data_IF_184365076656
#
_entry.id   IF_184365076656
#
_cell.length_a   1.000
_cell.length_b   1.000
_cell.length_c   1.000
_cell.angle_alpha   90.00
_cell.angle_beta   90.00
_cell.angle_gamma   90.00
#
_symmetry.space_group_name_H-M   'P 1'
#
loop_
_entity.id
_entity.type
_entity.pdbx_description
1 polymer ?
#
# COMPACT_ATOMS: atom_id res chain seq x y z
N UNK A 1 13.99 25.80 2.97
CA UNK A 1 13.49 24.60 3.96
C UNK A 1 11.90 24.54 3.96
N UNK A 2 10.82 25.32 3.76
CA UNK A 2 9.37 25.36 3.83
C UNK A 2 9.00 24.70 2.37
N UNK A 3 9.52 25.11 1.06
CA UNK A 3 8.80 24.36 0.44
C UNK A 3 8.94 22.87 0.26
N UNK A 4 10.65 22.11 0.73
CA UNK A 4 10.66 20.41 1.09
C UNK A 4 9.82 20.14 1.88
N UNK A 5 9.27 20.82 2.94
CA UNK A 5 8.11 20.18 4.21
C UNK A 5 6.87 20.42 3.44
N UNK A 6 6.36 20.95 2.50
CA UNK A 6 4.87 21.61 2.00
C UNK A 6 5.05 20.33 0.84
N UNK A 7 5.95 19.99 0.08
CA UNK A 7 6.05 19.01 -0.96
C UNK A 7 5.76 17.45 -0.22
N UNK A 8 6.63 17.40 0.54
CA UNK A 8 6.65 16.29 1.92
C UNK A 8 5.51 15.85 2.17
N UNK A 9 4.41 16.57 2.82
CA UNK A 9 3.02 16.92 3.27
C UNK A 9 2.71 16.27 2.20
N UNK A 10 2.38 17.51 1.22
CA UNK A 10 1.66 16.92 0.51
C UNK A 10 1.54 15.13 -0.30
N UNK A 11 3.04 15.00 -0.99
CA UNK A 11 2.85 13.98 -1.19
C UNK A 11 2.21 12.76 -0.50
N UNK A 12 3.00 12.81 1.54
CA UNK A 12 2.18 12.03 2.03
C UNK A 12 1.13 12.14 2.07
N UNK A 13 -0.04 13.22 2.31
CA UNK A 13 -1.17 13.29 2.28
C UNK A 13 -2.30 12.17 1.07
N UNK A 14 -1.27 13.02 -0.14
CA UNK A 14 -1.68 12.32 -1.42
C UNK A 14 -1.85 11.02 -1.09
N UNK A 15 -0.21 10.22 -1.01
CA UNK A 15 -0.63 8.62 -0.38
C UNK A 15 -1.26 8.36 0.58
N UNK A 16 -1.65 8.74 1.86
CA UNK A 16 -2.32 8.77 2.73
C UNK A 16 -3.76 8.43 2.38
N UNK A 17 -4.64 9.38 1.69
CA UNK A 17 -5.54 9.29 0.49
C UNK A 17 -6.16 8.32 -0.43
N UNK A 18 -4.66 8.23 -1.21
CA UNK A 18 -4.78 6.44 -1.90
C UNK A 18 -4.93 5.52 -0.85
N UNK A 19 -4.36 4.96 -0.29
CA UNK A 19 -4.40 3.54 0.79
C UNK A 19 -5.57 4.12 1.43
N UNK A 20 -6.22 5.04 2.40
CA UNK A 20 -7.66 4.84 2.49
C UNK A 20 -8.49 4.64 2.04
N UNK A 21 -8.38 5.36 0.47
CA UNK A 21 -9.10 5.07 -0.29
C UNK A 21 -9.69 4.10 -1.20
N UNK A 22 -8.47 3.20 -0.99
CA UNK A 22 -8.32 1.92 -2.08
C UNK A 22 -8.75 0.65 -0.41
N UNK A 23 -8.61 1.00 0.73
CA UNK A 23 -8.99 0.49 1.78
C UNK A 23 -10.36 -0.08 2.23
N UNK A 24 -11.39 1.55 1.79
CA UNK A 24 -12.87 1.42 1.47
C UNK A 24 -13.48 0.70 0.63
N UNK A 25 -12.51 0.84 -0.94
CA UNK A 25 -13.31 0.28 -1.82
C UNK A 25 -12.94 -1.30 -2.23
N UNK A 26 -11.93 -1.81 -0.85
CA UNK A 26 -11.37 -3.17 -0.68
C UNK A 26 -12.78 -3.61 0.00
N UNK A 27 -13.11 -2.82 1.49
CA UNK A 27 -14.16 -2.98 2.04
C UNK A 27 -15.46 -2.85 1.27
N UNK A 28 -15.67 -2.08 1.00
CA UNK A 28 -17.10 -2.07 0.40
C UNK A 28 -17.70 -3.35 -0.49
N UNK A 29 -16.51 -3.58 -1.53
CA UNK A 29 -16.72 -4.54 -2.36
C UNK A 29 -17.00 -5.97 -1.84
N UNK A 30 -16.08 -6.83 -0.75
CA UNK A 30 -15.90 -7.67 -0.05
C UNK A 30 -17.04 -7.73 0.75
N UNK A 31 -16.98 -6.64 1.35
CA UNK A 31 -17.96 -6.25 2.42
C UNK A 31 -19.45 -6.84 1.67
N UNK A 32 -19.54 -5.85 0.59
CA UNK A 32 -21.14 -5.98 0.02
C UNK A 32 -21.43 -7.40 -0.90
N UNK A 33 -20.09 -8.00 -1.30
CA UNK A 33 -19.95 -9.11 -1.53
C UNK A 33 -20.41 -10.74 -0.24
N UNK A 34 -20.37 -10.26 0.82
CA UNK A 34 -20.58 -10.96 2.07
C UNK A 34 -22.05 -10.54 2.33
N UNK A 35 -22.59 -9.35 2.24
CA UNK A 35 -24.17 -9.21 2.17
C UNK A 35 -24.13 -8.08 3.69
N UNK A 36 -22.92 -7.16 3.67
CA UNK A 36 -22.74 -5.84 4.12
C UNK A 36 -23.38 -4.92 3.87
N UNK A 37 -24.48 -4.19 4.18
CA UNK A 37 -25.02 -2.89 3.60
C UNK A 37 -24.45 -1.48 4.57
N UNK A 38 -23.84 -1.66 5.32
CA UNK A 38 -23.13 -0.39 6.00
C UNK A 38 -21.79 -0.42 6.42
N UNK A 39 -21.28 0.03 6.76
CA UNK A 39 -20.08 0.48 7.30
C UNK A 39 -20.22 1.16 8.61
N UNK A 40 -19.67 0.69 10.19
CA UNK A 40 -19.46 0.91 10.77
C UNK A 40 -18.71 2.41 11.28
N UNK A 41 -18.68 3.45 11.85
CA UNK A 41 -17.60 4.96 11.84
C UNK A 41 -16.62 3.94 12.26
N UNK A 42 -16.76 2.92 13.46
CA UNK A 42 -15.58 2.59 13.75
C UNK A 42 -14.45 1.69 12.85
N UNK A 43 -14.97 1.05 11.47
CA UNK A 43 -14.53 0.48 10.99
C UNK A 43 -13.43 1.51 9.86
N UNK A 44 -13.99 2.66 9.66
CA UNK A 44 -14.07 3.78 9.26
C UNK A 44 -12.63 4.72 9.65
N UNK A 45 -12.37 4.53 11.23
CA UNK A 45 -11.59 5.26 12.00
C UNK A 45 -10.26 4.09 11.90
N UNK A 46 -10.72 2.91 12.05
CA UNK A 46 -9.64 1.88 11.92
C UNK A 46 -8.89 2.18 10.40
N UNK A 47 -10.14 2.29 9.61
CA UNK A 47 -8.88 2.37 7.32
C UNK A 47 -8.49 3.37 8.04
N UNK A 48 -9.05 4.75 8.17
CA UNK A 48 -8.07 5.74 8.35
C UNK A 48 -6.28 5.93 8.99
N UNK A 49 -6.51 5.00 10.05
CA UNK A 49 -5.47 4.89 11.00
C UNK A 49 -4.61 4.14 10.44
N UNK A 50 -5.02 2.95 9.50
CA UNK A 50 -4.15 1.64 8.88
C UNK A 50 -3.71 2.47 7.72
N UNK A 51 -4.40 3.44 7.19
CA UNK A 51 -3.96 4.02 5.82
C UNK A 51 -2.47 4.71 6.03
N UNK A 52 -2.82 5.53 7.32
CA UNK A 52 -1.62 6.46 7.77
C UNK A 52 -0.58 5.61 7.95
N UNK A 53 -0.76 4.95 8.48
CA UNK A 53 0.84 3.52 9.11
C UNK A 53 1.12 3.15 7.59
N UNK A 54 0.54 2.73 7.19
CA UNK A 54 0.88 2.17 5.28
C UNK A 54 1.68 3.19 4.92
N UNK A 55 1.21 4.26 4.76
CA UNK A 55 1.86 5.83 4.10
C UNK A 55 3.09 5.58 4.77
N UNK A 56 3.51 5.78 5.82
CA UNK A 56 4.39 6.16 6.91
C UNK A 56 5.80 4.56 6.83
N UNK A 57 5.05 3.50 6.56
CA UNK A 57 6.07 2.47 6.19
C UNK A 57 5.93 2.30 4.99
N UNK A 58 5.52 3.14 3.46
CA UNK A 58 6.36 3.36 2.56
C UNK A 58 6.91 3.86 2.46
N UNK A 59 6.93 5.17 3.23
CA UNK A 59 7.80 6.04 3.28
C UNK A 59 9.00 5.67 3.74
N UNK A 60 8.82 5.13 4.81
CA UNK A 60 10.19 4.26 5.74
C UNK A 60 11.67 3.12 4.85
N UNK A 61 10.49 2.65 4.31
CA UNK A 61 11.36 1.74 3.23
C UNK A 61 11.23 1.70 1.85
N UNK A 62 11.17 3.39 1.34
CA UNK A 62 11.15 3.40 -0.21
C UNK A 62 11.15 4.93 -0.07
N UNK A 63 11.55 5.30 0.53
CA UNK A 63 12.02 6.86 0.34
C UNK A 63 13.48 6.90 -0.49
N UNK A 64 14.04 7.68 -0.85
CA UNK A 64 15.30 7.87 -1.83
C UNK A 64 16.11 7.71 -0.33
N UNK A 65 15.82 8.84 1.06
CA UNK A 65 16.52 8.65 2.24
C UNK A 65 16.56 7.53 3.30
N UNK A 66 15.76 6.58 2.81
CA UNK A 66 15.61 5.51 3.30
C UNK A 66 16.72 4.73 3.81
N UNK A 67 16.56 4.93 5.47
CA UNK A 67 17.78 4.65 6.01
C UNK A 67 17.95 3.14 6.07
N UNK A 68 16.99 2.20 5.37
CA UNK A 68 16.97 0.69 5.22
C UNK A 68 17.74 0.10 3.45
N UNK A 69 18.87 -0.01 4.16
CA UNK A 69 19.60 -0.32 2.79
C UNK A 69 19.32 -1.65 2.66
N UNK A 70 18.29 -2.47 2.47
CA UNK A 70 18.19 -3.52 1.76
C UNK A 70 17.95 -3.38 0.66
N UNK A 71 18.00 -4.63 -0.12
CA UNK A 71 17.58 -4.72 -1.08
C UNK A 71 16.13 -4.79 -1.44
N UNK A 72 15.73 -4.77 -2.69
CA UNK A 72 14.10 -4.41 -3.11
C UNK A 72 13.14 -5.38 -1.99
N UNK A 73 13.87 -6.50 -2.32
CA UNK A 73 12.92 -7.92 -2.45
C UNK A 73 12.89 -7.73 -0.67
N UNK A 74 13.87 -7.63 0.18
CA UNK A 74 13.70 -7.59 1.31
C UNK A 74 12.73 -7.13 1.80
N UNK A 75 12.81 -5.68 1.68
CA UNK A 75 11.90 -4.19 1.84
C UNK A 75 10.56 -4.99 1.46
N UNK A 76 10.35 -5.39 0.01
CA UNK A 76 8.94 -6.11 0.36
C UNK A 76 8.83 -7.21 1.48
N UNK A 77 9.69 -8.15 1.80
CA UNK A 77 9.43 -9.06 2.78
C UNK A 77 9.18 -8.63 4.17
N UNK A 78 10.08 -7.50 4.43
CA UNK A 78 9.94 -6.52 5.36
C UNK A 78 8.54 -6.05 5.99
N UNK A 79 8.39 -5.32 4.62
CA UNK A 79 6.57 -4.60 4.18
C UNK A 79 5.55 -5.73 4.47
N UNK A 80 5.91 -6.94 4.31
CA UNK A 80 4.70 -8.33 4.40
C UNK A 80 4.71 -8.61 5.67
N UNK A 81 6.15 -9.05 6.15
CA UNK A 81 5.36 -9.42 7.81
C UNK A 81 4.78 -8.25 8.93
N UNK A 82 5.08 -6.78 8.67
CA UNK A 82 5.17 -5.91 9.37
C UNK A 82 3.46 -5.72 9.40
N UNK A 83 3.08 -5.92 7.52
CA UNK A 83 1.43 -5.81 7.63
C UNK A 83 0.76 -7.09 8.28
N UNK A 84 1.30 -7.99 8.43
CA UNK A 84 0.58 -9.36 8.47
C UNK A 84 0.78 -9.40 9.79
N UNK A 85 1.16 -8.99 10.72
CA UNK A 85 1.33 -8.54 12.26
C UNK A 85 0.49 -7.47 12.19
N UNK A 86 0.36 -6.66 11.91
CA UNK A 86 -0.62 -5.59 12.05
C UNK A 86 -1.69 -6.03 11.66
N UNK A 87 -1.90 -6.78 10.93
CA UNK A 87 -3.48 -7.26 10.09
C UNK A 87 -4.12 -8.34 11.66
N UNK A 88 -3.02 -9.14 11.84
CA UNK A 88 -3.16 -10.25 13.30
C UNK A 88 -3.13 -9.14 14.51
N UNK A 89 -2.51 -8.24 14.82
CA UNK A 89 -2.91 -7.47 16.11
C UNK A 89 -3.74 -6.69 16.34
N UNK A 90 -4.75 -6.28 15.06
CA UNK A 90 -5.93 -5.04 14.93
C UNK A 90 -6.86 -6.43 14.90
N UNK A 91 -6.81 -7.87 14.27
CA UNK A 91 -7.80 -8.73 14.42
C UNK A 91 -8.16 -8.80 16.04
N UNK A 92 -7.12 -9.43 16.71
CA UNK A 92 -7.23 -9.39 18.06
C UNK A 92 -7.64 -8.12 18.83
N UNK A 93 -7.35 -6.89 18.47
CA UNK A 93 -7.88 -5.75 19.12
C UNK A 93 -8.95 -5.51 19.12
N UNK A 94 -9.13 -5.60 17.70
CA UNK A 94 -11.04 -4.85 17.58
C UNK A 94 -11.77 -6.09 17.31
N UNK A 95 -11.52 -7.19 17.84
CA UNK A 95 -12.46 -8.38 17.29
C UNK A 95 -13.12 -8.58 16.45
N UNK A 96 -12.28 -8.54 14.95
CA UNK A 96 -12.66 -8.31 13.51
C UNK A 96 -12.84 -9.90 13.26
N UNK A 97 -12.06 -10.62 13.92
CA UNK A 97 -12.08 -12.34 13.73
C UNK A 97 -11.30 -12.99 15.19
N UNK A 98 -11.95 -14.23 14.96
CA UNK A 98 -11.71 -15.56 15.71
C UNK A 98 -10.45 -15.70 15.30
N UNK A 99 -9.05 -16.42 15.96
CA UNK A 99 -8.09 -17.49 15.28
C UNK A 99 -8.44 -18.29 15.33
N UNK A 100 -8.25 -19.11 14.15
CA UNK A 100 -8.38 -20.10 13.98
C UNK A 100 -9.84 -20.71 12.73
N UNK A 101 -10.68 -19.53 12.84
CA UNK A 101 -11.94 -19.82 12.25
C UNK A 101 -11.57 -19.84 11.18
N UNK A 102 -12.70 -20.17 10.08
CA UNK A 102 -12.79 -19.93 8.59
C UNK A 102 -12.64 -18.53 8.23
N UNK A 103 -12.98 -17.28 8.99
CA UNK A 103 -13.03 -16.18 8.68
C UNK A 103 -11.94 -16.04 8.40
N UNK A 104 -11.04 -16.48 9.50
CA UNK A 104 -9.51 -15.76 9.99
C UNK A 104 -8.79 -16.43 8.67
N UNK A 105 -9.17 -17.96 8.39
CA UNK A 105 -8.33 -18.21 7.01
C UNK A 105 -8.79 -17.48 5.86
N UNK A 106 -9.48 -17.17 5.53
CA UNK A 106 -10.49 -16.79 4.22
C UNK A 106 -9.54 -15.29 4.18
N UNK A 107 -9.42 -14.44 5.67
CA UNK A 107 -9.06 -12.85 5.76
C UNK A 107 -7.54 -13.07 5.57
N UNK A 108 -6.85 -14.23 5.75
CA UNK A 108 -5.20 -14.69 5.83
C UNK A 108 -4.74 -14.81 4.00
N UNK A 109 -6.14 -15.43 3.29
CA UNK A 109 -6.15 -15.84 1.56
C UNK A 109 -6.10 -14.51 1.48
N UNK A 110 -7.29 -13.57 1.33
CA UNK A 110 -7.22 -12.30 0.94
C UNK A 110 -6.11 -10.99 0.72
N UNK A 111 -5.84 -11.51 2.02
CA UNK A 111 -4.27 -10.50 2.67
C UNK A 111 -3.14 -10.88 1.91
N UNK A 112 -2.77 -12.10 1.58
CA UNK A 112 -1.69 -12.53 0.14
C UNK A 112 -2.05 -12.58 -0.73
N UNK A 113 -3.23 -12.08 -1.55
CA UNK A 113 -4.02 -11.93 -2.90
C UNK A 113 -4.05 -10.25 -3.13
N UNK A 114 -4.39 -9.55 -2.08
CA UNK A 114 -4.17 -8.54 -2.56
C UNK A 114 -2.86 -7.58 -2.13
N UNK A 115 -1.95 -8.50 -1.22
CA UNK A 115 -0.28 -8.48 -0.98
C UNK A 115 0.38 -8.21 -2.35
N UNK A 116 0.21 -9.36 -2.92
CA UNK A 116 0.74 -10.24 -4.08
C UNK A 116 0.12 -8.87 -5.22
N UNK A 117 -1.22 -8.63 -5.60
CA UNK A 117 -1.45 -7.79 -6.48
C UNK A 117 -1.10 -6.57 -6.49
N UNK A 118 -1.13 -5.68 -4.82
CA UNK A 118 -0.12 -4.51 -4.73
C UNK A 118 0.99 -5.16 -5.32
N UNK A 119 1.79 -5.71 -5.16
CA UNK A 119 3.35 -5.97 -5.49
C UNK A 119 3.42 -6.11 -7.27
N UNK A 120 2.44 -6.88 -7.51
CA UNK A 120 2.21 -7.18 -9.24
C UNK A 120 2.34 -5.76 -10.13
N UNK A 121 1.32 -4.88 -9.03
CA UNK A 121 0.85 -4.06 -9.83
C UNK A 121 1.67 -2.54 -9.87
N UNK A 122 2.15 -2.38 -8.44
CA UNK A 122 3.91 -1.55 -8.36
C UNK A 122 5.09 -2.33 -9.76
N UNK A 123 5.18 -3.44 -9.86
CA UNK A 123 6.04 -4.01 -10.79
C UNK A 123 5.56 -4.23 -11.96
N UNK A 124 4.41 -3.80 -12.56
CA UNK A 124 3.90 -3.15 -13.85
C UNK A 124 3.92 -1.91 -14.18
N UNK A 125 3.80 -1.17 -13.39
CA UNK A 125 3.93 0.40 -13.19
C UNK A 125 5.04 0.76 -13.60
N UNK A 126 5.82 0.43 -12.51
CA UNK A 126 7.33 0.72 -12.98
C UNK A 126 8.14 0.04 -14.01
N UNK A 127 7.41 -1.24 -14.48
CA UNK A 127 8.11 -1.70 -15.74
C UNK A 127 7.36 -0.18 -17.00
N UNK A 128 6.40 0.08 -17.30
CA UNK A 128 5.38 0.73 -18.07
C UNK A 128 6.49 2.09 -18.17
N UNK A 129 6.26 2.74 -16.74
CA UNK A 129 7.03 4.21 -16.74
C UNK A 129 8.79 3.43 -17.33
N UNK A 130 9.15 2.57 -16.82
CA UNK A 130 10.72 2.51 -17.22
C UNK A 130 11.16 2.52 -18.75
N UNK A 131 9.82 1.57 -19.50
CA UNK A 131 9.65 1.41 -21.01
C UNK A 131 9.59 3.26 -21.39
N UNK A 132 8.44 3.93 -20.93
CA UNK A 132 8.55 5.70 -21.09
C UNK A 132 9.48 6.47 -21.00
N UNK A 133 10.74 6.01 -19.86
CA UNK A 133 11.35 7.40 -19.56
C UNK A 133 12.90 6.74 -20.41
N UNK A 134 13.02 4.98 -20.98
CA UNK A 134 13.81 5.11 -21.91
C UNK A 134 13.90 5.05 -23.44
N UNK A 135 12.08 5.30 -23.61
CA UNK A 135 11.92 5.89 -24.73
C UNK A 135 12.25 6.89 -25.13
N UNK A 136 12.24 7.91 -23.83
CA UNK A 136 12.41 9.45 -24.03
C UNK A 136 13.57 9.90 -23.72
N UNK A 137 14.58 8.97 -23.67
CA UNK A 137 15.70 9.13 -23.44
C UNK A 137 16.26 8.83 -24.62
N UNK A 138 16.30 7.71 -25.32
CA UNK A 138 16.15 7.87 -26.75
C UNK A 138 15.67 8.91 -27.82
N UNK A 139 15.01 9.30 -27.65
CA UNK A 139 14.32 10.61 -28.57
C UNK A 139 14.92 11.63 -28.27
N UNK A 140 15.98 11.96 -26.74
CA UNK A 140 16.81 12.91 -26.64
C UNK A 140 18.08 12.29 -27.27
N UNK A 141 18.92 11.76 -27.27
CA UNK A 141 19.63 11.14 -28.06
C UNK A 141 19.95 11.70 -29.53
N UNK A 142 18.77 10.70 -30.30
CA UNK A 142 18.52 10.91 -31.77
C UNK A 142 18.56 12.85 -31.65
N UNK A 143 17.74 13.48 -31.11
CA UNK A 143 17.99 14.97 -31.30
C UNK A 143 19.03 15.73 -30.77
N UNK A 144 19.75 15.22 -30.29
CA UNK A 144 21.26 15.47 -30.14
C UNK A 144 22.19 15.01 -31.11
N UNK A 145 22.17 14.31 -31.66
CA UNK A 145 22.72 13.91 -33.11
C UNK A 145 22.91 14.41 -34.20
N UNK A 146 21.38 15.19 -34.51
CA UNK A 146 20.85 15.82 -36.05
C UNK A 146 21.24 17.62 -35.04
#
# INVERSE_FOLDING_TARGET
MWNKLMESTLVFKTMAGLFFSAGIIIYVVFGFMLGARAISFEMIVQIFFLSIFVTIMNYVLWSEDSAFKMNAAGKVFVQYLVLGTVLLGMSQLFHWFELGTDQFYKMLILFHMIYAGGIFGFAIYFRVLGMKFNKKMLHYREQKQN
#
